data_IF_969409470786
#
_entry.id   IF_969409470786
#
_cell.length_a   1.000
_cell.length_b   1.000
_cell.length_c   1.000
_cell.angle_alpha   90.00
_cell.angle_beta   90.00
_cell.angle_gamma   90.00
#
_symmetry.space_group_name_H-M   'P 1'
#
loop_
_entity.id
_entity.type
_entity.pdbx_description
1 polymer ?
#
# COMPACT_ATOMS: atom_id res chain seq x y z
N UNK A 1 -12.37 17.30 -0.17
CA UNK A 1 -11.37 16.38 -0.81
C UNK A 1 -12.03 14.81 -1.06
N UNK A 2 -11.94 14.40 -2.25
CA UNK A 2 -12.75 13.53 -2.40
C UNK A 2 -11.78 12.12 -2.95
N UNK A 3 -11.70 10.72 -2.34
CA UNK A 3 -10.51 9.58 -2.58
C UNK A 3 -11.33 9.01 -3.39
N UNK A 4 -11.56 8.02 -4.39
CA UNK A 4 -11.67 7.46 -4.90
C UNK A 4 -11.31 6.01 -4.36
N UNK A 5 -11.39 4.91 -4.32
CA UNK A 5 -11.17 4.00 -3.79
C UNK A 5 -11.92 2.81 -3.28
N UNK A 6 -11.05 1.56 -3.25
CA UNK A 6 -11.45 -0.16 -2.72
C UNK A 6 -10.72 0.25 -1.57
N UNK A 7 -11.03 -0.62 -1.09
CA UNK A 7 -10.77 -0.66 0.38
C UNK A 7 -9.61 -2.00 0.15
N UNK A 8 -9.78 -3.15 -1.04
CA UNK A 8 -8.58 -4.43 -1.27
C UNK A 8 -7.88 -3.95 -1.85
N UNK A 9 -7.66 -2.52 -2.03
CA UNK A 9 -6.35 -1.78 -2.91
C UNK A 9 -5.18 -1.23 -2.45
N UNK A 10 -3.82 -2.03 -2.31
CA UNK A 10 -2.99 -1.40 -1.65
C UNK A 10 -2.41 0.35 -1.95
N UNK A 11 -2.74 0.59 -3.09
CA UNK A 11 -2.08 1.84 -3.53
C UNK A 11 -3.60 3.07 -3.21
N UNK A 12 -4.38 2.24 -2.70
CA UNK A 12 -6.00 3.35 -2.32
C UNK A 12 -5.44 2.92 -0.65
N UNK A 13 -5.33 2.12 0.20
CA UNK A 13 -5.09 2.25 1.57
C UNK A 13 -3.66 2.80 1.35
N UNK A 14 -2.50 2.94 0.35
CA UNK A 14 -1.47 4.12 0.88
C UNK A 14 -2.02 5.62 1.04
N UNK A 15 -2.88 5.93 -0.04
CA UNK A 15 -3.35 7.60 -0.15
C UNK A 15 -4.53 7.59 1.05
N UNK A 16 -5.24 6.86 1.38
CA UNK A 16 -5.85 6.87 2.98
C UNK A 16 -5.22 6.45 4.31
N UNK A 17 -4.19 6.07 4.49
CA UNK A 17 -3.04 6.12 5.75
C UNK A 17 -2.62 7.79 5.63
N UNK A 18 -2.16 8.22 4.17
CA UNK A 18 -1.42 9.75 4.28
C UNK A 18 -2.59 10.50 4.78
N UNK A 19 -4.34 10.23 4.10
CA UNK A 19 -4.92 11.42 4.35
C UNK A 19 -5.50 11.21 6.10
N UNK A 20 -5.54 10.71 6.51
CA UNK A 20 -5.93 9.96 7.68
C UNK A 20 -4.95 9.99 9.00
N UNK A 21 -3.55 10.12 8.81
CA UNK A 21 -2.20 10.67 9.47
C UNK A 21 -2.21 12.17 9.42
N UNK A 22 -2.56 12.86 8.50
CA UNK A 22 -2.63 14.31 8.33
C UNK A 22 -3.74 14.91 8.45
N UNK A 23 -4.92 14.45 9.06
CA UNK A 23 -6.12 14.53 9.13
C UNK A 23 -6.80 15.23 8.43
N UNK A 24 -6.38 14.78 7.25
CA UNK A 24 -7.12 16.00 6.22
C UNK A 24 -8.79 15.60 6.03
N UNK A 25 -9.57 16.52 5.80
CA UNK A 25 -11.56 16.70 5.71
C UNK A 25 -11.31 15.51 4.16
N UNK A 26 -11.52 14.50 4.14
CA UNK A 26 -11.89 13.92 2.72
C UNK A 26 -13.23 12.89 3.10
N UNK A 27 -13.30 12.26 1.71
CA UNK A 27 -14.83 11.47 1.65
C UNK A 27 -13.81 10.17 1.06
N UNK A 28 -14.04 8.77 1.20
CA UNK A 28 -13.31 7.78 0.86
C UNK A 28 -14.69 7.59 -0.26
N UNK A 29 -14.74 7.29 -1.73
CA UNK A 29 -15.66 6.66 -2.22
C UNK A 29 -15.66 5.24 -3.13
N UNK A 30 -16.27 4.63 -3.60
CA UNK A 30 -16.18 3.80 -4.89
C UNK A 30 -15.92 4.51 -6.13
N UNK A 31 -15.40 4.08 -6.64
CA UNK A 31 -15.28 4.68 -8.42
C UNK A 31 -16.98 4.32 -8.73
N UNK A 32 -17.81 5.26 -9.28
CA UNK A 32 -18.86 5.08 -9.94
C UNK A 32 -19.36 4.28 -11.12
N UNK A 33 -19.97 3.07 -11.00
CA UNK A 33 -19.68 1.52 -12.01
C UNK A 33 -18.52 0.98 -11.92
N UNK A 34 -17.65 1.46 -11.38
CA UNK A 34 -16.78 0.54 -10.59
C UNK A 34 -14.79 1.21 -11.94
N UNK A 35 -14.03 0.50 -11.07
CA UNK A 35 -12.84 1.87 -11.58
C UNK A 35 -12.75 1.32 -13.04
N UNK A 36 -12.03 2.07 -14.11
CA UNK A 36 -12.58 1.63 -15.73
C UNK A 36 -13.31 2.17 -16.25
N UNK A 37 -14.52 1.98 -15.77
CA UNK A 37 -15.88 2.23 -16.26
C UNK A 37 -16.14 4.02 -16.81
N UNK A 38 -17.03 3.95 -18.52
CA UNK A 38 -16.79 5.26 -18.80
C UNK A 38 -17.26 6.30 -17.93
N UNK A 39 -18.13 5.93 -16.84
CA UNK A 39 -18.48 7.22 -15.67
C UNK A 39 -17.64 7.51 -15.02
N UNK A 40 -17.07 6.19 -14.34
CA UNK A 40 -15.51 7.02 -13.67
C UNK A 40 -14.85 7.66 -14.58
N UNK A 41 -14.25 7.46 -16.08
CA UNK A 41 -13.57 7.94 -16.68
C UNK A 41 -13.89 9.53 -16.86
N UNK A 42 -14.72 9.81 -17.04
CA UNK A 42 -15.17 11.17 -16.76
C UNK A 42 -14.79 12.40 -15.56
N UNK A 43 -14.92 11.17 -14.65
CA UNK A 43 -14.22 11.99 -13.00
C UNK A 43 -12.28 12.09 -13.23
N UNK A 44 -12.54 10.80 -13.21
CA UNK A 44 -10.56 10.57 -13.32
C UNK A 44 -10.62 9.55 -15.03
N UNK A 45 -9.71 10.85 -15.62
CA UNK A 45 -9.45 10.27 -16.86
C UNK A 45 -8.66 8.87 -16.81
N UNK A 46 -7.99 8.69 -16.22
CA UNK A 46 -6.92 7.54 -16.44
C UNK A 46 -7.89 5.91 -15.98
N UNK A 47 -8.79 6.15 -15.05
CA UNK A 47 -9.91 5.16 -14.99
C UNK A 47 -9.69 4.07 -14.14
N UNK A 48 -8.31 4.58 -13.34
CA UNK A 48 -7.79 3.82 -12.28
C UNK A 48 -7.74 4.73 -10.49
N UNK A 49 -7.80 3.43 -9.84
CA UNK A 49 -7.66 3.81 -8.18
C UNK A 49 -6.24 3.96 -7.88
N UNK A 50 -5.89 4.52 -6.67
CA UNK A 50 -6.64 5.56 -6.17
C UNK A 50 -6.99 7.02 -7.56
N UNK A 51 -8.29 7.55 -6.97
CA UNK A 51 -8.53 9.12 -7.65
C UNK A 51 -8.70 9.74 -6.83
N UNK A 52 -7.84 11.19 -6.97
CA UNK A 52 -8.32 11.95 -5.84
C UNK A 52 -8.71 13.00 -6.23
N UNK A 53 -9.60 13.87 -6.36
CA UNK A 53 -10.45 15.31 -6.69
C UNK A 53 -10.19 16.30 -5.26
N UNK A 54 -9.98 17.23 -5.47
CA UNK A 54 -9.68 18.26 -4.35
C UNK A 54 -9.88 19.66 -5.73
N UNK A 55 -10.67 20.28 -4.87
CA UNK A 55 -11.91 21.22 -5.94
C UNK A 55 -12.00 20.77 -7.59
N UNK A 56 -11.41 22.08 -8.41
CA UNK A 56 -10.81 21.39 -9.87
C UNK A 56 -9.42 20.48 -10.69
N UNK A 57 -8.64 20.28 -9.01
CA UNK A 57 -7.76 19.02 -9.24
C UNK A 57 -8.08 17.71 -9.53
N UNK A 58 -7.82 17.14 -10.55
CA UNK A 58 -7.92 15.73 -10.30
C UNK A 58 -6.27 14.92 -10.90
N UNK A 59 -5.99 14.15 -9.84
CA UNK A 59 -5.14 13.39 -9.93
C UNK A 59 -5.09 11.50 -9.61
N UNK A 60 -4.57 11.06 -10.28
CA UNK A 60 -4.41 9.17 -10.30
C UNK A 60 -2.81 9.37 -10.19
N UNK A 61 -2.16 8.02 -9.73
CA UNK A 61 -1.06 7.48 -9.22
C UNK A 61 -0.51 7.91 -7.62
N UNK A 62 -0.89 6.68 -6.73
CA UNK A 62 -0.93 7.24 -5.09
C UNK A 62 0.74 7.65 -5.10
N UNK A 63 1.53 7.51 -5.57
CA UNK A 63 2.98 8.04 -5.15
C UNK A 63 2.55 10.11 -5.42
N UNK A 64 2.25 10.07 -6.55
CA UNK A 64 1.59 11.73 -7.37
C UNK A 64 1.00 12.58 -6.12
N UNK A 65 -0.13 11.70 -5.46
CA UNK A 65 -1.39 11.59 -4.66
C UNK A 65 -0.57 12.46 -3.65
N UNK A 66 0.01 11.71 -3.04
CA UNK A 66 1.41 11.27 -1.75
C UNK A 66 1.92 12.33 -1.61
N UNK A 67 2.78 13.23 -2.54
CA UNK A 67 3.57 13.99 -3.05
C UNK A 67 3.14 15.13 -2.94
N UNK A 68 1.65 15.10 -3.61
CA UNK A 68 0.71 16.81 -3.63
C UNK A 68 -0.40 16.82 -2.54
N UNK A 69 -0.24 15.60 -1.47
CA UNK A 69 -0.98 15.72 0.12
C UNK A 69 0.39 16.28 1.25
N UNK A 70 1.80 15.97 1.17
CA UNK A 70 3.01 16.15 1.24
C UNK A 70 3.12 18.14 1.55
N UNK A 71 2.85 18.83 0.24
CA UNK A 71 3.23 19.73 0.14
C UNK A 71 2.22 20.81 0.23
N UNK A 72 0.80 20.06 -0.07
CA UNK A 72 -0.13 21.13 0.08
C UNK A 72 -0.41 21.10 1.96
N UNK A 73 -0.36 20.03 2.30
CA UNK A 73 -0.62 20.18 4.00
C UNK A 73 0.94 19.63 4.27
N UNK A 74 1.82 20.48 5.06
CA UNK A 74 3.52 19.97 5.34
C UNK A 74 2.99 19.27 6.69
N UNK A 75 2.54 19.46 7.71
CA UNK A 75 2.33 19.02 9.13
C UNK A 75 1.06 17.95 9.14
N UNK A 76 0.87 16.56 10.17
CA UNK A 76 2.41 16.49 10.21
C UNK A 76 3.33 15.97 8.93
N UNK A 77 4.97 16.32 9.23
CA UNK A 77 6.00 15.94 7.79
C UNK A 77 5.47 14.80 8.05
N UNK A 78 5.42 14.19 6.55
CA UNK A 78 6.10 12.87 5.83
C UNK A 78 6.75 12.55 5.20
N UNK A 79 7.86 13.79 4.98
CA UNK A 79 8.52 13.44 3.82
C UNK A 79 10.29 14.86 4.71
N UNK A 80 10.66 14.32 5.60
CA UNK A 80 11.81 15.10 6.70
C UNK A 80 13.11 14.83 5.75
N UNK A 81 13.75 15.86 6.41
CA UNK A 81 15.04 16.39 6.27
C UNK A 81 15.50 16.69 4.71
N UNK A 82 16.66 16.97 4.62
CA UNK A 82 17.13 17.60 3.42
C UNK A 82 16.85 16.69 1.76
N UNK A 83 17.25 17.25 0.90
CA UNK A 83 16.98 16.53 -0.04
C UNK A 83 17.82 15.53 -0.55
N UNK A 84 18.84 14.97 0.19
CA UNK A 84 19.32 13.80 0.15
C UNK A 84 18.72 12.70 0.94
N UNK A 85 18.02 12.77 2.16
CA UNK A 85 16.98 11.85 3.35
C UNK A 85 16.01 11.93 2.59
N UNK A 86 15.34 13.15 1.84
CA UNK A 86 14.18 12.99 0.95
C UNK A 86 14.74 11.92 -0.37
N UNK A 87 15.52 12.08 -1.01
CA UNK A 87 15.91 10.99 -2.07
C UNK A 87 15.85 10.11 -1.54
N UNK A 88 16.07 9.36 -0.32
CA UNK A 88 16.61 7.84 -0.05
C UNK A 88 15.04 7.57 0.65
N UNK A 89 14.29 8.32 1.22
CA UNK A 89 12.37 8.01 1.57
C UNK A 89 12.05 7.60 -0.04
N UNK A 90 11.65 8.67 -0.98
CA UNK A 90 11.34 8.45 -2.19
C UNK A 90 11.76 6.90 -3.00
N UNK A 91 13.03 6.94 -3.06
CA UNK A 91 13.56 5.68 -3.25
C UNK A 91 12.91 3.91 -2.75
N UNK A 92 12.70 4.11 -1.30
CA UNK A 92 12.40 3.22 -0.54
C UNK A 92 10.46 2.80 -1.11
N UNK A 93 9.98 4.19 -0.96
CA UNK A 93 8.70 4.23 -1.66
C UNK A 93 8.43 3.56 -3.19
N UNK A 94 9.43 3.86 -3.75
CA UNK A 94 9.64 3.49 -4.97
C UNK A 94 9.74 2.11 -5.14
N UNK A 95 10.82 1.48 -4.29
CA UNK A 95 10.73 0.09 -3.95
C UNK A 95 9.76 -1.05 -3.53
N UNK A 96 8.76 -0.38 -3.23
CA UNK A 96 7.65 -0.64 -2.13
C UNK A 96 6.72 -0.64 -3.87
N UNK A 97 6.35 0.41 -4.75
CA UNK A 97 5.75 0.33 -5.81
C UNK A 97 6.21 -0.50 -7.19
N UNK A 98 7.43 -0.50 -6.80
CA UNK A 98 8.33 -1.55 -8.21
C UNK A 98 8.68 -2.80 -8.14
N UNK A 99 9.08 -3.01 -7.04
CA UNK A 99 9.48 -4.20 -6.66
C UNK A 99 8.79 -5.07 -5.91
N UNK A 100 8.07 -4.84 -4.69
CA UNK A 100 7.15 -5.34 -3.51
C UNK A 100 5.71 -5.53 -3.85
N UNK A 101 5.41 -4.83 -4.29
CA UNK A 101 3.75 -4.67 -4.75
C UNK A 101 3.35 -5.85 -5.84
N UNK A 102 4.57 -5.75 -6.80
CA UNK A 102 3.95 -5.86 -8.41
C UNK A 102 4.25 -7.70 -7.83
N UNK A 103 4.94 -8.28 -7.48
CA UNK A 103 5.35 -9.33 -6.59
C UNK A 103 3.96 -10.35 -5.88
N UNK A 104 3.37 -9.43 -4.88
CA UNK A 104 2.36 -9.98 -4.11
C UNK A 104 0.96 -9.56 -5.40
N UNK A 105 0.50 -8.55 -6.04
CA UNK A 105 -0.27 -8.77 -7.11
C UNK A 105 -0.63 -9.46 -8.04
N UNK A 106 0.96 -10.16 -8.22
CA UNK A 106 1.06 -10.98 -9.35
C UNK A 106 0.27 -12.23 -8.51
N UNK A 107 -0.02 -12.95 -7.71
CA UNK A 107 -0.41 -13.68 -6.76
C UNK A 107 -1.61 -13.84 -7.30
N UNK A 108 -2.89 -12.34 -7.50
CA UNK A 108 -4.02 -12.71 -7.30
C UNK A 108 -4.67 -13.54 -8.08
N UNK A 109 -4.61 -14.19 -9.23
CA UNK A 109 -5.00 -15.69 -9.52
C UNK A 109 -4.82 -16.30 -9.43
N UNK A 110 -3.70 -17.05 -8.39
CA UNK A 110 -3.42 -17.94 -7.73
C UNK A 110 -4.58 -18.14 -6.43
N UNK A 111 -5.23 -17.46 -5.81
CA UNK A 111 -5.94 -17.48 -5.06
C UNK A 111 -6.93 -18.34 -5.06
N UNK A 112 -7.43 -18.59 -6.62
CA UNK A 112 -8.51 -19.68 -6.77
C UNK A 112 -7.34 -21.34 -6.42
N UNK A 113 -8.49 -22.05 -5.91
CA UNK A 113 -7.53 -23.39 -5.80
C UNK A 113 -7.49 -24.26 -7.52
N UNK A 114 -8.83 -23.77 -8.27
CA UNK A 114 -8.44 -24.70 -9.56
C UNK A 114 -7.54 -24.26 -10.78
N UNK A 115 -7.22 -22.85 -10.11
CA UNK A 115 -5.66 -22.47 -10.91
C UNK A 115 -4.37 -22.26 -10.28
N UNK A 116 -4.35 -22.73 -9.07
CA UNK A 116 -3.21 -22.50 -7.98
C UNK A 116 -1.74 -23.39 -8.58
N UNK A 117 -0.86 -22.66 -8.76
CA UNK A 117 0.60 -23.51 -9.64
C UNK A 117 1.26 -23.10 -8.09
N UNK A 118 2.01 -24.29 -7.36
CA UNK A 118 3.01 -24.35 -6.56
C UNK A 118 3.86 -23.99 -6.89
N UNK A 119 4.74 -24.14 -8.32
CA UNK A 119 6.40 -23.93 -8.79
C UNK A 119 5.56 -22.13 -8.61
N UNK A 120 4.60 -21.74 -9.37
CA UNK A 120 4.66 -19.73 -9.22
C UNK A 120 4.62 -19.56 -7.88
N UNK A 121 3.95 -20.06 -6.90
CA UNK A 121 3.85 -19.62 -5.11
C UNK A 121 5.32 -19.73 -4.62
N UNK A 122 5.60 -20.69 -4.87
CA UNK A 122 7.38 -20.54 -4.39
C UNK A 122 8.29 -19.61 -4.97
N UNK A 123 8.50 -19.49 -6.69
CA UNK A 123 8.90 -18.77 -7.33
C UNK A 123 8.78 -17.17 -6.61
N UNK A 124 7.60 -17.08 -6.32
CA UNK A 124 7.39 -15.94 -6.26
C UNK A 124 7.10 -15.26 -4.73
N UNK A 125 7.43 -16.32 -3.90
CA UNK A 125 7.72 -16.31 -2.78
C UNK A 125 9.17 -16.10 -2.04
N UNK A 126 10.00 -16.61 -3.19
CA UNK A 126 11.61 -16.28 -3.31
C UNK A 126 11.68 -14.75 -3.92
N UNK A 127 11.19 -14.58 -4.28
CA UNK A 127 11.53 -13.17 -5.34
C UNK A 127 11.44 -11.65 -4.24
N UNK A 128 10.10 -12.20 -3.01
CA UNK A 128 9.10 -11.39 -2.08
C UNK A 128 10.91 -11.20 -1.31
N UNK A 129 10.99 -12.50 -0.96
CA UNK A 129 11.92 -12.54 0.04
C UNK A 129 13.44 -11.67 0.08
N UNK A 130 13.51 -11.74 -1.18
CA UNK A 130 15.14 -11.06 -1.95
C UNK A 130 14.33 -9.73 -1.78
N UNK A 131 13.49 -9.42 -2.35
CA UNK A 131 12.83 -7.98 -2.41
C UNK A 131 12.72 -7.52 -0.79
N UNK A 132 12.13 -8.55 0.25
CA UNK A 132 12.13 -7.77 1.41
C UNK A 132 14.25 -7.91 2.28
N UNK A 133 14.73 -8.65 2.10
CA UNK A 133 15.92 -8.46 2.25
C UNK A 133 16.59 -7.35 1.87
N UNK A 134 16.16 -6.97 0.42
CA UNK A 134 16.92 -5.64 -0.26
C UNK A 134 16.35 -4.79 0.82
N UNK A 135 14.94 -4.65 0.50
CA UNK A 135 14.19 -3.56 1.66
C UNK A 135 14.95 -3.34 3.51
N UNK A 136 15.69 -4.61 3.97
CA UNK A 136 16.10 -4.14 5.07
C UNK A 136 17.70 -3.79 4.94
N UNK A 137 18.39 -4.31 4.00
CA UNK A 137 19.62 -3.61 3.65
C UNK A 137 19.56 -1.89 3.06
N UNK A 138 18.35 -1.69 2.45
CA UNK A 138 18.51 -0.64 2.20
C UNK A 138 17.92 0.27 3.56
N UNK A 139 17.30 -0.11 4.26
CA UNK A 139 16.67 0.60 5.57
C UNK A 139 17.24 0.71 6.94
N UNK A 140 17.16 1.99 7.65
CA UNK A 140 17.95 1.87 9.29
C UNK A 140 16.87 2.31 9.90
N UNK A 141 15.72 1.20 10.24
CA UNK A 141 14.72 1.59 11.07
C UNK A 141 14.89 2.11 12.44
N UNK A 142 14.00 3.19 12.80
CA UNK A 142 14.30 4.24 14.01
C UNK A 142 12.70 4.93 14.62
N UNK A 143 11.75 3.72 14.95
CA UNK A 143 11.43 2.35 14.71
C UNK A 143 10.97 2.77 13.10
N UNK A 144 10.93 3.77 12.49
CA UNK A 144 10.45 3.74 10.88
C UNK A 144 11.61 3.47 9.82
N UNK A 145 11.03 3.71 8.92
CA UNK A 145 12.50 2.95 7.88
C UNK A 145 13.63 3.57 7.57
N UNK A 146 13.17 5.06 7.98
CA UNK A 146 14.48 5.86 8.30
C UNK A 146 14.43 7.01 8.95
N UNK A 147 13.34 6.53 9.81
CA UNK A 147 13.05 8.14 10.12
C UNK A 147 12.09 7.86 11.65
N UNK A 148 12.37 8.86 13.13
CA UNK A 148 11.72 8.67 14.14
C UNK A 148 10.59 8.63 14.05
N UNK A 149 9.63 9.16 13.26
CA UNK A 149 8.46 9.36 13.05
C UNK A 149 7.56 8.53 11.31
N UNK A 150 6.58 8.08 11.44
CA UNK A 150 6.20 7.48 10.32
C UNK A 150 6.33 8.44 8.72
N UNK A 151 7.02 8.19 7.93
CA UNK A 151 6.90 9.09 6.63
C UNK A 151 6.62 8.41 5.57
N UNK A 152 6.59 9.10 4.12
CA UNK A 152 5.80 8.47 2.76
C UNK A 152 6.39 6.78 2.48
N UNK A 153 7.63 6.96 2.95
CA UNK A 153 8.62 5.94 2.96
C UNK A 153 7.52 4.72 3.62
N UNK A 154 6.93 4.62 4.33
CA UNK A 154 6.43 3.73 5.12
C UNK A 154 5.37 2.80 4.34
N UNK A 155 4.17 4.12 4.30
CA UNK A 155 3.04 3.60 4.02
C UNK A 155 2.40 2.88 3.16
N UNK A 156 3.31 2.39 1.85
CA UNK A 156 3.00 1.43 1.44
C UNK A 156 3.18 0.21 1.53
N UNK A 157 4.30 -0.36 2.33
CA UNK A 157 4.33 -1.18 2.94
C UNK A 157 3.25 -1.83 3.40
N UNK A 158 2.43 -1.29 4.37
CA UNK A 158 1.49 -1.94 5.38
C UNK A 158 0.83 -2.50 5.02
N UNK A 159 -0.31 -1.86 4.41
CA UNK A 159 -0.86 -2.57 3.22
C UNK A 159 -1.09 -3.67 2.45
N UNK A 160 0.28 -3.55 2.19
CA UNK A 160 1.02 -4.87 0.89
C UNK A 160 1.39 -5.80 1.61
N UNK A 161 2.12 -5.95 2.76
CA UNK A 161 2.61 -6.82 3.90
C UNK A 161 0.75 -7.40 4.52
N UNK A 162 0.20 -6.74 4.91
CA UNK A 162 -1.13 -7.56 5.72
C UNK A 162 -1.81 -8.67 4.02
N UNK A 163 -1.83 -7.52 2.78
CA UNK A 163 -2.60 -8.58 1.70
C UNK A 163 -1.55 -9.96 1.31
N UNK A 164 0.00 -9.77 1.85
CA UNK A 164 0.76 -10.65 1.64
C UNK A 164 0.58 -11.73 2.57
N UNK A 165 0.75 -11.79 3.78
CA UNK A 165 0.36 -12.63 5.02
C UNK A 165 -1.00 -13.15 4.86
N UNK A 166 -2.30 -12.65 4.40
CA UNK A 166 -3.15 -13.14 4.41
C UNK A 166 -3.65 -13.71 2.82
N UNK A 167 -2.95 -13.52 1.75
CA UNK A 167 -2.19 -14.50 0.76
C UNK A 167 -1.36 -16.01 0.76
N UNK A 168 -0.71 -15.76 1.91
CA UNK A 168 0.36 -16.81 2.48
C UNK A 168 -0.61 -17.69 3.45
N UNK A 169 -1.23 -17.20 3.77
CA UNK A 169 -2.22 -17.97 5.01
C UNK A 169 -3.25 -19.05 3.95
N UNK A 170 -3.89 -17.99 2.94
CA UNK A 170 -4.57 -18.96 2.14
C UNK A 170 -3.91 -19.66 1.26
N UNK A 171 -2.27 -19.63 0.74
CA UNK A 171 -1.82 -20.67 0.35
C UNK A 171 -1.39 -22.08 1.38
N UNK A 172 -1.39 -21.86 2.43
CA UNK A 172 -0.74 -22.64 3.40
C UNK A 172 0.98 -22.92 3.85
N UNK A 173 1.08 -21.71 3.32
CA UNK A 173 2.54 -21.68 3.26
C UNK A 173 2.89 -19.66 4.75
N UNK A 174 3.88 -20.54 4.82
CA UNK A 174 4.56 -19.22 5.93
C UNK A 174 5.33 -18.05 5.35
N UNK A 175 4.52 -17.04 6.10
CA UNK A 175 5.04 -15.57 6.04
C UNK A 175 6.42 -15.69 7.18
N UNK A 176 7.28 -15.27 6.29
CA UNK A 176 8.68 -14.78 7.20
C UNK A 176 9.00 -13.30 6.47
N UNK A 177 8.81 -12.36 7.45
CA UNK A 177 9.97 -11.14 7.46
C UNK A 177 11.28 -10.75 8.47
N UNK A 178 12.35 -10.60 7.32
CA UNK A 178 13.61 -10.41 8.27
C UNK A 178 13.25 -9.83 9.13
N UNK A 179 14.46 -10.61 10.21
CA UNK A 179 14.07 -9.48 11.85
C UNK A 179 14.47 -8.20 11.98
N UNK A 180 14.82 -7.34 10.92
CA UNK A 180 15.33 -6.07 11.05
C UNK A 180 14.11 -5.16 10.50
N UNK A 181 12.76 -5.93 10.26
CA UNK A 181 11.99 -5.26 9.66
C UNK A 181 10.97 -5.47 10.80
N UNK A 182 10.99 -6.21 11.67
CA UNK A 182 10.07 -6.60 12.40
C UNK A 182 9.53 -5.73 13.73
N UNK A 183 10.70 -5.21 14.22
CA UNK A 183 10.35 -3.74 15.04
C UNK A 183 9.88 -2.37 14.16
N UNK A 184 10.12 -2.69 12.97
CA UNK A 184 9.12 -1.40 12.49
C UNK A 184 7.84 -2.21 11.88
N UNK A 185 7.91 -3.01 11.26
CA UNK A 185 6.28 -3.60 11.50
C UNK A 185 5.14 -3.51 12.01
N UNK A 186 5.68 -3.25 13.56
CA UNK A 186 4.85 -3.32 14.82
C UNK A 186 5.04 -2.17 15.44
N UNK A 187 5.59 -1.29 14.66
CA UNK A 187 5.70 0.31 15.29
C UNK A 187 4.72 0.66 14.11
N UNK A 188 4.43 0.36 12.42
CA UNK A 188 3.69 0.92 11.84
C UNK A 188 2.57 0.69 12.38
N UNK A 189 2.04 -0.44 12.56
CA UNK A 189 0.83 -1.14 13.12
C UNK A 189 -0.06 -0.35 14.16
N UNK A 190 1.40 0.27 14.84
CA UNK A 190 0.58 0.87 16.29
C UNK A 190 0.22 2.40 15.40
N UNK A 191 0.60 3.04 14.56
CA UNK A 191 0.04 4.38 13.84
C UNK A 191 -1.47 4.01 13.77
N UNK A 192 -2.43 4.66 14.59
CA UNK A 192 -3.90 4.91 14.80
C UNK A 192 -4.66 5.42 12.85
N UNK A 193 -3.53 5.57 11.95
CA UNK A 193 -4.28 5.65 10.87
C UNK A 193 -3.92 4.72 9.83
N UNK A 194 -2.59 3.81 10.13
CA UNK A 194 -2.19 2.90 9.63
C UNK A 194 -3.35 1.29 10.21
N UNK A 195 -3.55 1.39 11.56
CA UNK A 195 -4.55 0.32 12.34
C UNK A 195 -6.01 0.61 11.17
N UNK A 196 -6.39 1.82 11.44
CA UNK A 196 -7.35 1.90 10.84
C UNK A 196 -7.97 1.44 9.46
N UNK A 197 -7.13 1.97 8.39
CA UNK A 197 -6.98 1.48 7.14
C UNK A 197 -6.64 0.27 7.30
N UNK A 198 -6.10 -0.47 7.72
CA UNK A 198 -5.23 -2.16 7.60
C UNK A 198 -6.66 -3.00 7.90
N UNK A 199 -7.46 -2.61 8.64
CA UNK A 199 -8.59 -3.16 9.66
C UNK A 199 -9.78 -3.67 8.29
N UNK A 200 -10.31 -2.38 7.29
CA UNK A 200 -11.29 -2.14 6.14
C UNK A 200 -10.69 -2.73 4.97
N UNK A 201 -8.94 -2.44 4.98
CA UNK A 201 -8.24 -3.79 4.34
C UNK A 201 -8.64 -5.10 4.32
N UNK A 202 -8.45 -5.52 6.14
CA UNK A 202 -8.24 -7.31 5.69
C UNK A 202 -9.74 -7.59 6.12
N UNK A 203 -10.83 -6.85 6.01
CA UNK A 203 -12.48 -6.98 6.07
C UNK A 203 -12.44 -7.41 4.47
N UNK A 204 -12.08 -6.74 3.39
CA UNK A 204 -12.48 -6.48 1.91
C UNK A 204 -11.34 -7.71 1.34
N UNK A 205 -10.67 -7.60 1.90
CA UNK A 205 -9.44 -9.15 1.90
C UNK A 205 -9.84 -10.39 1.70
N UNK A 206 -10.04 -10.51 2.80
CA UNK A 206 -10.86 -11.88 3.51
C UNK A 206 -12.05 -12.28 2.62
N UNK A 207 -12.87 -11.14 2.30
CA UNK A 207 -13.95 -11.34 1.38
C UNK A 207 -13.51 -11.45 0.43
N UNK A 208 -12.95 -11.07 -0.26
CA UNK A 208 -12.50 -11.25 -1.62
C UNK A 208 -11.85 -12.87 -1.73
N UNK A 209 -10.59 -13.40 -1.00
CA UNK A 209 -10.33 -14.41 -1.00
C UNK A 209 -11.35 -15.81 -0.83
N UNK A 210 -12.23 -15.55 -0.16
CA UNK A 210 -13.06 -16.71 0.41
C UNK A 210 -14.21 -16.53 -1.00
N UNK A 211 -14.82 -15.30 -1.87
CA UNK A 211 -15.64 -15.19 -3.09
C UNK A 211 -14.68 -16.32 -4.23
N UNK A 212 -13.15 -16.58 -4.15
CA UNK A 212 -11.93 -17.13 -4.76
C UNK A 212 -12.22 -18.62 -5.00
N UNK A 213 -12.27 -18.83 -3.72
CA UNK A 213 -12.17 -20.47 -3.03
C UNK A 213 -13.70 -21.08 -3.19
N UNK A 214 -14.69 -20.67 -3.52
CA UNK A 214 -16.06 -21.27 -3.59
C UNK A 214 -16.47 -21.52 -5.42
#
# INVERSE_FOLDING_TARGET
MILYALPISNFCSKVAIVLRHKRIPHQILPPPNGYGSPEYKLVVPTGKIPGLVDGELVLSESEAINEYLEEQYPNPVMLPGDPKKRARLRQLSRHHDLAVEPIIRSLFGQVSPQIRNTEVLQNRAAELQKQLNMLADLADPQPFLLTAEMSLADVGYAPTLLLGELMWECFGMTWDLPSQLQEWQQALLQVPAVAETLREAREATVTWIASKQG
#
